data_IF_237182982199
#
_entry.id   IF_237182982199
#
_cell.length_a   1.000
_cell.length_b   1.000
_cell.length_c   1.000
_cell.angle_alpha   90.00
_cell.angle_beta   90.00
_cell.angle_gamma   90.00
#
_symmetry.space_group_name_H-M   'P 1'
#
loop_
_entity.id
_entity.type
_entity.pdbx_description
1 polymer ?
#
# COMPACT_ATOMS: atom_id res chain seq x y z
N UNK A 1 -6.70 -2.78 8.47
CA UNK A 1 -6.43 -3.62 9.03
C UNK A 1 -5.65 -3.56 10.44
N UNK A 2 -6.08 -4.33 11.56
CA UNK A 2 -5.56 -3.64 12.53
C UNK A 2 -3.74 -3.63 13.01
N UNK A 3 -3.43 -4.59 12.23
CA UNK A 3 -1.57 -4.05 12.21
C UNK A 3 -1.01 -4.54 11.01
N UNK A 4 0.22 -3.54 11.03
CA UNK A 4 0.75 -4.07 9.85
C UNK A 4 2.67 -4.02 10.17
N UNK A 5 3.32 -4.30 9.19
CA UNK A 5 4.51 -3.94 9.55
C UNK A 5 5.89 -3.71 8.36
N UNK A 6 6.59 -2.94 7.81
CA UNK A 6 7.06 -2.64 6.44
C UNK A 6 8.90 -2.31 6.83
N UNK A 7 9.50 -2.56 6.43
CA UNK A 7 10.95 -2.88 6.58
C UNK A 7 11.63 -2.82 5.33
N UNK A 8 12.73 -1.80 5.03
CA UNK A 8 13.45 -1.39 3.36
C UNK A 8 15.43 -1.60 3.90
N UNK A 9 15.65 -2.22 3.04
CA UNK A 9 17.20 -1.87 2.65
C UNK A 9 17.45 -1.43 1.49
N UNK A 10 18.22 -0.22 1.72
CA UNK A 10 18.68 0.38 0.84
C UNK A 10 19.70 0.10 0.39
N UNK A 11 20.32 -0.99 -0.67
CA UNK A 11 21.99 -1.26 -1.35
C UNK A 11 22.46 -0.62 -2.27
N UNK A 12 24.08 0.01 -2.35
CA UNK A 12 24.59 0.50 -3.56
C UNK A 12 24.72 -0.30 -4.64
N UNK A 13 25.20 0.44 -5.40
CA UNK A 13 25.42 -0.68 -6.94
C UNK A 13 25.95 0.17 -7.75
N UNK A 14 26.48 -0.05 -9.00
CA UNK A 14 27.10 0.98 -10.21
C UNK A 14 26.30 1.58 -10.90
N UNK A 15 24.97 1.97 -10.18
CA UNK A 15 23.97 2.74 -11.31
C UNK A 15 24.22 4.20 -10.71
N UNK A 16 23.66 5.37 -11.94
CA UNK A 16 23.50 6.60 -11.38
C UNK A 16 22.32 6.86 -10.08
N UNK A 17 22.72 7.51 -9.49
CA UNK A 17 21.73 8.06 -8.17
C UNK A 17 20.54 8.44 -8.66
N UNK A 18 18.89 7.98 -7.99
CA UNK A 18 17.73 8.53 -7.80
C UNK A 18 17.32 7.73 -6.87
N UNK A 19 15.58 7.21 -7.18
CA UNK A 19 15.03 6.95 -6.54
C UNK A 19 13.72 7.87 -6.76
N UNK A 20 13.51 8.65 -5.43
CA UNK A 20 12.44 9.62 -5.01
C UNK A 20 12.56 10.53 -6.20
N UNK A 21 11.71 10.39 -7.74
CA UNK A 21 11.26 11.21 -8.68
C UNK A 21 9.94 10.91 -9.20
N UNK A 22 9.56 11.19 -10.09
CA UNK A 22 8.23 11.55 -11.22
C UNK A 22 6.91 10.81 -10.81
N UNK A 23 6.60 12.35 -9.81
CA UNK A 23 4.91 12.06 -9.08
C UNK A 23 5.28 11.18 -8.20
N UNK A 24 6.10 10.32 -7.47
CA UNK A 24 6.08 9.09 -6.89
C UNK A 24 5.67 9.57 -5.07
N UNK A 25 5.50 10.75 -4.75
CA UNK A 25 5.26 11.64 -3.63
C UNK A 25 5.88 10.55 -2.46
N UNK A 26 7.60 10.98 -2.71
CA UNK A 26 8.09 9.96 -1.38
C UNK A 26 7.48 8.57 -1.42
N UNK A 27 7.93 7.62 -2.41
CA UNK A 27 7.61 6.26 -2.63
C UNK A 27 6.08 5.89 -2.24
N UNK A 28 5.32 6.88 -1.75
CA UNK A 28 3.64 6.22 -2.40
C UNK A 28 3.52 5.65 -3.41
N UNK A 29 3.62 5.74 -4.59
CA UNK A 29 3.65 5.02 -5.45
C UNK A 29 3.83 3.77 -5.68
N UNK A 30 4.60 3.55 -4.71
CA UNK A 30 5.60 2.14 -4.74
C UNK A 30 4.36 1.35 -3.56
N UNK A 31 3.95 2.11 -2.88
CA UNK A 31 3.09 1.40 -1.29
C UNK A 31 1.64 1.48 -2.17
N UNK A 32 1.26 2.38 -3.47
CA UNK A 32 0.00 2.11 -3.70
C UNK A 32 0.30 1.15 -4.42
N UNK A 33 1.23 0.69 -5.49
CA UNK A 33 1.36 -0.41 -6.21
C UNK A 33 1.58 -1.41 -5.82
N UNK A 34 1.55 -1.29 -4.16
CA UNK A 34 2.13 -3.25 -3.37
C UNK A 34 0.54 -3.04 -2.87
N UNK A 35 -0.11 -2.54 -2.18
CA UNK A 35 -1.20 -2.62 -1.39
C UNK A 35 -2.47 -3.01 -2.77
N UNK A 36 -2.48 -2.29 -4.04
CA UNK A 36 -3.94 -2.37 -4.81
C UNK A 36 -3.64 -3.83 -5.73
N UNK A 37 -2.25 -4.20 -5.88
CA UNK A 37 -1.55 -5.53 -6.06
C UNK A 37 -1.93 -6.66 -5.13
N UNK A 38 -1.34 -6.78 -4.12
CA UNK A 38 -1.72 -7.55 -3.07
C UNK A 38 -3.49 -8.01 -2.72
N UNK A 39 -4.05 -7.25 -3.08
CA UNK A 39 -5.73 -6.95 -2.97
C UNK A 39 -5.73 -7.90 -4.51
N UNK A 40 -5.60 -7.84 -5.52
CA UNK A 40 -6.22 -8.51 -6.82
C UNK A 40 -5.71 -9.49 -6.27
N UNK A 41 -4.36 -10.03 -5.84
CA UNK A 41 -3.92 -11.60 -5.60
C UNK A 41 -4.66 -12.25 -4.50
N UNK A 42 -4.90 -11.67 -3.45
CA UNK A 42 -6.03 -11.98 -2.31
C UNK A 42 -7.21 -12.29 -2.93
N UNK A 43 -8.16 -11.49 -3.63
CA UNK A 43 -8.97 -11.37 -4.03
C UNK A 43 -9.11 -12.94 -5.27
N UNK A 44 -8.10 -13.08 -5.92
CA UNK A 44 -7.84 -14.10 -6.71
C UNK A 44 -8.11 -15.85 -5.62
N UNK A 45 -7.37 -15.46 -4.96
CA UNK A 45 -6.99 -16.93 -3.62
C UNK A 45 -8.29 -16.98 -3.39
N UNK A 46 -9.21 -15.98 -2.91
CA UNK A 46 -10.19 -15.94 -1.78
C UNK A 46 -11.22 -16.19 -3.25
N UNK A 47 -11.11 -16.54 -4.78
CA UNK A 47 -12.44 -16.58 -5.86
C UNK A 47 -13.45 -15.53 -5.50
N UNK A 48 -13.36 -14.22 -4.90
CA UNK A 48 -13.43 -12.86 -4.69
C UNK A 48 -13.83 -11.55 -5.61
N UNK A 49 -14.96 -10.93 -6.23
CA UNK A 49 -14.62 -9.92 -6.67
C UNK A 49 -13.59 -8.94 -5.91
N UNK A 50 -12.92 -8.11 -7.31
CA UNK A 50 -11.64 -7.37 -6.63
C UNK A 50 -12.24 -6.49 -5.67
N UNK A 51 -13.04 -5.51 -6.13
CA UNK A 51 -14.08 -3.83 -6.31
C UNK A 51 -14.63 -4.54 -5.05
N UNK A 52 -14.97 -6.03 -4.80
CA UNK A 52 -15.75 -6.35 -3.66
C UNK A 52 -15.40 -6.31 -2.33
N UNK A 53 -13.90 -7.55 -2.48
CA UNK A 53 -12.79 -7.59 -1.35
C UNK A 53 -12.88 -6.08 -0.75
N UNK A 54 -12.34 -4.74 -1.87
CA UNK A 54 -12.46 -3.50 -1.18
C UNK A 54 -13.15 -3.20 -0.83
N UNK A 55 -14.12 -2.92 -0.99
CA UNK A 55 -15.90 -2.41 0.14
C UNK A 55 -15.84 -3.13 1.39
N UNK A 56 -15.87 -4.04 1.28
CA UNK A 56 -15.53 -4.90 2.44
C UNK A 56 -14.66 -4.50 3.68
N UNK A 57 -13.46 -3.78 3.12
CA UNK A 57 -12.16 -3.10 4.15
C UNK A 57 -12.34 -1.96 3.85
N UNK A 58 -12.83 -1.15 3.44
CA UNK A 58 -12.71 0.30 3.06
C UNK A 58 -12.90 0.58 4.53
N UNK A 59 -12.14 2.18 4.75
CA UNK A 59 -12.10 2.67 6.19
C UNK A 59 -13.67 3.43 5.77
N UNK A 60 -14.20 3.20 6.79
CA UNK A 60 -15.56 3.82 6.57
C UNK A 60 -15.57 5.47 7.27
N UNK A 61 -16.86 6.17 6.21
CA UNK A 61 -16.50 7.90 6.76
C UNK A 61 -16.61 7.89 8.24
N UNK A 62 -17.32 7.35 8.88
CA UNK A 62 -17.41 7.86 10.30
C UNK A 62 -15.92 7.95 11.23
N UNK A 63 -14.89 6.86 10.71
CA UNK A 63 -13.77 6.70 11.32
C UNK A 63 -12.62 7.50 11.19
N UNK A 64 -13.13 8.72 9.93
CA UNK A 64 -12.31 10.07 9.85
C UNK A 64 -12.08 10.39 11.05
N UNK A 65 -10.87 11.55 11.70
CA UNK A 65 -9.48 11.03 11.15
C UNK A 65 -8.92 9.62 11.22
N UNK A 66 -8.37 9.07 10.52
CA UNK A 66 -8.04 7.86 10.48
C UNK A 66 -6.48 7.64 11.09
N UNK A 67 -6.03 7.21 11.93
CA UNK A 67 -4.84 6.51 12.12
C UNK A 67 -4.29 5.31 11.63
N UNK A 68 -3.82 4.78 10.50
CA UNK A 68 -3.87 3.74 9.67
C UNK A 68 -2.33 2.88 10.77
N UNK A 69 -2.65 1.43 10.41
CA UNK A 69 -1.43 0.85 11.44
C UNK A 69 -0.14 1.14 11.05
N UNK A 70 0.61 1.81 10.01
CA UNK A 70 1.68 2.20 9.96
C UNK A 70 1.84 3.61 10.81
N UNK A 71 1.12 3.93 10.77
CA UNK A 71 1.10 5.81 11.98
C UNK A 71 0.97 6.98 11.13
N UNK A 72 0.38 6.66 9.98
CA UNK A 72 0.36 7.65 8.87
C UNK A 72 -1.11 8.27 9.27
N UNK A 73 -1.63 9.29 9.76
CA UNK A 73 -2.66 10.20 10.32
C UNK A 73 -2.79 11.58 9.16
#
# INVERSE_FOLDING_TARGET
YPTAFCEVDGVYTNKAPGGIAYRCSFRVTEAAYLIERAVDVLALDLKMDPAELRRKNFIPQSKFPYKSSLGWT
#
